data_IF_307230352050
#
_entry.id   IF_307230352050
#
_cell.length_a   1.000
_cell.length_b   1.000
_cell.length_c   1.000
_cell.angle_alpha   90.00
_cell.angle_beta   90.00
_cell.angle_gamma   90.00
#
_symmetry.space_group_name_H-M   'P 1'
#
loop_
_entity.id
_entity.type
_entity.pdbx_description
1 polymer ?
#
# COMPACT_ATOMS: atom_id res chain seq x y z
N UNK A 1 -22.86 -13.36 25.58
CA UNK A 1 -21.67 -12.94 25.41
C UNK A 1 -20.62 -14.17 25.01
N UNK A 2 -20.07 -13.85 23.85
CA UNK A 2 -18.77 -14.55 23.13
C UNK A 2 -17.74 -14.49 23.48
N UNK A 3 -16.84 -14.94 24.00
CA UNK A 3 -15.42 -15.33 24.03
C UNK A 3 -14.78 -14.71 22.78
N UNK A 4 -13.70 -13.86 23.04
CA UNK A 4 -12.97 -13.97 22.01
C UNK A 4 -11.94 -15.29 20.98
N UNK A 5 -12.43 -15.36 19.50
CA UNK A 5 -11.25 -16.28 19.47
C UNK A 5 -10.17 -15.83 19.26
N UNK A 6 -9.18 -16.80 19.88
CA UNK A 6 -7.81 -16.44 19.75
C UNK A 6 -6.68 -16.74 18.73
N UNK A 7 -6.72 -15.12 18.02
CA UNK A 7 -5.27 -14.51 18.00
C UNK A 7 -4.21 -15.08 16.72
N UNK A 8 -5.17 -16.42 16.05
CA UNK A 8 -4.41 -15.87 14.93
C UNK A 8 -4.22 -14.76 13.82
N UNK A 9 -3.08 -14.46 14.01
CA UNK A 9 -3.29 -13.38 12.64
C UNK A 9 -3.61 -13.56 11.35
N UNK A 10 -4.96 -12.80 10.59
CA UNK A 10 -5.27 -13.07 9.31
C UNK A 10 -3.59 -13.59 8.54
N UNK A 11 -3.64 -14.57 7.35
CA UNK A 11 -2.57 -14.10 6.48
C UNK A 11 -2.25 -12.65 5.75
N UNK A 12 -3.79 -12.46 5.38
CA UNK A 12 -3.39 -10.82 5.31
C UNK A 12 -2.91 -9.83 6.29
N UNK A 13 -3.00 -9.89 7.03
CA UNK A 13 -2.69 -8.83 8.24
C UNK A 13 -1.32 -9.02 8.83
N UNK A 14 -0.66 -10.25 8.64
CA UNK A 14 0.72 -10.92 8.82
C UNK A 14 1.82 -10.35 7.50
N UNK A 15 1.12 -10.64 5.90
CA UNK A 15 1.87 -10.08 4.95
C UNK A 15 1.89 -8.63 4.86
N UNK A 16 0.54 -7.82 5.22
CA UNK A 16 0.93 -6.48 5.28
C UNK A 16 1.45 -5.83 6.37
N UNK A 17 1.72 -6.61 7.36
CA UNK A 17 3.21 -5.47 8.68
C UNK A 17 4.36 -5.89 7.93
N UNK A 18 4.69 -7.73 7.51
CA UNK A 18 5.92 -7.83 6.79
C UNK A 18 6.22 -6.43 5.56
N UNK A 19 5.37 -6.30 4.93
CA UNK A 19 5.10 -5.04 4.16
C UNK A 19 5.74 -3.72 4.60
N UNK A 20 4.68 -3.58 5.48
CA UNK A 20 4.75 -1.82 6.13
C UNK A 20 6.04 -2.08 6.41
N UNK A 21 6.52 -3.08 7.73
CA UNK A 21 8.05 -2.88 8.33
C UNK A 21 9.16 -3.06 7.34
N UNK A 22 8.92 -3.28 5.54
CA UNK A 22 9.91 -3.08 4.61
C UNK A 22 9.69 -1.38 4.10
N UNK A 23 8.57 -1.40 3.47
CA UNK A 23 8.53 -0.04 2.88
C UNK A 23 8.58 0.85 3.85
N UNK A 24 8.48 0.86 5.07
CA UNK A 24 8.58 2.12 5.89
C UNK A 24 9.68 2.63 6.29
N UNK A 25 10.72 1.73 5.69
CA UNK A 25 11.49 2.26 5.94
C UNK A 25 12.74 2.68 4.87
N UNK A 26 12.05 2.69 3.64
CA UNK A 26 12.89 3.24 2.44
C UNK A 26 12.01 4.79 2.42
N UNK A 27 11.99 5.30 3.14
CA UNK A 27 11.07 6.68 3.30
C UNK A 27 10.30 7.19 4.36
N UNK A 28 9.52 8.03 4.42
CA UNK A 28 8.99 8.79 5.02
C UNK A 28 7.34 8.05 5.02
N UNK A 29 7.38 7.23 6.34
CA UNK A 29 5.58 6.61 6.27
C UNK A 29 4.53 7.39 6.59
N UNK A 30 3.64 7.80 5.49
CA UNK A 30 2.33 8.08 5.70
C UNK A 30 0.99 7.65 6.54
N UNK A 31 0.50 7.85 7.42
CA UNK A 31 -0.71 7.37 7.77
C UNK A 31 -1.99 8.11 7.29
N UNK A 32 -2.54 7.48 6.36
CA UNK A 32 -4.00 7.81 5.76
C UNK A 32 -4.88 7.33 6.26
N UNK A 33 -5.99 7.97 6.90
CA UNK A 33 -7.06 7.29 7.81
C UNK A 33 -8.27 6.95 6.53
N UNK A 34 -8.23 5.56 6.16
CA UNK A 34 -9.22 5.33 5.31
C UNK A 34 -10.45 5.83 5.03
N UNK A 35 -11.29 6.70 6.20
CA UNK A 35 -12.20 6.97 6.32
C UNK A 35 -12.10 8.54 5.27
N UNK A 36 -11.28 8.86 5.05
CA UNK A 36 -10.72 10.07 4.49
C UNK A 36 -10.64 10.21 2.91
N UNK A 37 -10.61 8.86 2.56
CA UNK A 37 -10.02 8.56 1.10
C UNK A 37 -11.80 7.99 0.82
N UNK A 38 -12.68 7.17 1.56
CA UNK A 38 -13.79 6.34 1.33
C UNK A 38 -14.80 7.55 1.12
N UNK A 39 -14.96 8.66 1.98
CA UNK A 39 -15.90 9.94 1.96
C UNK A 39 -15.75 10.48 0.44
N UNK A 40 -14.42 10.70 -0.04
CA UNK A 40 -14.39 11.42 -1.81
C UNK A 40 -14.37 9.81 -2.52
N UNK A 41 -14.66 8.87 -2.52
CA UNK A 41 -14.82 7.90 -3.66
C UNK A 41 -13.87 7.18 -4.08
N UNK A 42 -12.70 7.39 -3.39
CA UNK A 42 -11.36 6.49 -3.74
C UNK A 42 -10.95 5.34 -3.00
N UNK A 43 -11.46 5.15 -1.61
CA UNK A 43 -11.36 4.12 -1.47
C UNK A 43 -10.30 3.66 -0.54
N UNK A 44 -9.58 2.96 -0.28
CA UNK A 44 -8.30 3.03 0.61
C UNK A 44 -6.72 2.60 0.15
N UNK A 45 -5.92 2.93 0.72
CA UNK A 45 -4.32 2.58 0.39
C UNK A 45 -4.00 1.55 1.57
N UNK A 46 -2.86 0.78 1.16
CA UNK A 46 -2.89 -0.36 2.64
C UNK A 46 -1.62 0.50 3.10
N UNK A 47 -0.46 0.92 2.21
CA UNK A 47 0.61 1.86 2.49
C UNK A 47 0.98 2.83 1.99
N UNK A 48 1.55 3.67 2.26
CA UNK A 48 2.23 5.14 1.37
C UNK A 48 3.50 5.46 2.39
N UNK A 49 4.29 6.30 1.35
CA UNK A 49 5.39 6.62 1.38
C UNK A 49 6.05 8.06 1.02
N UNK A 50 6.78 9.11 1.35
CA UNK A 50 6.98 9.42 0.83
C UNK A 50 8.85 9.25 0.58
N UNK A 51 9.53 9.27 -0.98
CA UNK A 51 10.53 8.80 -1.24
C UNK A 51 11.46 10.23 -1.55
N UNK A 52 12.58 10.27 -1.36
CA UNK A 52 13.61 11.52 -1.79
C UNK A 52 13.91 10.87 -3.07
N UNK A 53 14.00 11.35 -4.45
CA UNK A 53 14.41 10.69 -5.63
C UNK A 53 14.97 11.99 -6.19
N UNK A 54 16.16 12.06 -6.35
CA UNK A 54 17.42 12.88 -7.59
C UNK A 54 16.78 14.51 -6.97
N UNK A 55 16.65 14.40 -5.63
CA UNK A 55 16.08 15.89 -5.00
C UNK A 55 14.74 16.01 -4.64
N UNK A 56 13.86 15.20 -5.37
CA UNK A 56 12.54 15.61 -5.53
C UNK A 56 11.78 14.91 -4.15
N UNK A 57 10.55 15.31 -3.69
CA UNK A 57 9.86 14.57 -3.32
C UNK A 57 8.76 13.56 -3.76
N UNK A 58 8.79 12.31 -4.20
CA UNK A 58 7.58 11.51 -4.45
C UNK A 58 6.37 10.41 -3.37
N UNK A 59 5.62 10.74 -3.72
CA UNK A 59 4.69 9.83 -2.76
C UNK A 59 4.46 8.65 -3.87
N UNK A 60 4.82 7.44 -2.93
CA UNK A 60 4.98 5.89 -3.64
C UNK A 60 3.65 5.60 -3.01
N UNK A 61 2.63 4.67 -3.70
CA UNK A 61 1.58 4.08 -2.82
C UNK A 61 1.77 2.91 -3.21
N UNK A 62 1.32 2.38 -1.95
CA UNK A 62 1.45 0.23 -2.61
C UNK A 62 0.37 -0.16 -2.04
N UNK A 63 -0.37 -1.38 -2.99
CA UNK A 63 -0.94 -2.16 -3.14
C UNK A 63 -0.44 -3.57 -2.58
N UNK A 64 -0.95 -4.39 -1.50
CA UNK A 64 -0.20 -5.87 -0.58
C UNK A 64 -1.37 -6.84 -1.46
N UNK A 65 -0.23 -7.40 -2.37
CA UNK A 65 -1.60 -8.51 -2.73
C UNK A 65 -0.22 -10.02 -2.55
N UNK A 66 -0.90 -11.05 -2.58
CA UNK A 66 -0.34 -12.40 -2.51
C UNK A 66 -0.17 -12.83 -3.85
N UNK A 67 -1.59 -13.00 -4.42
CA UNK A 67 -1.40 -13.73 -5.80
C UNK A 67 -2.27 -13.56 -6.98
N UNK A 68 -2.93 -12.18 -7.13
CA UNK A 68 -4.27 -11.36 -7.88
C UNK A 68 -3.57 -10.21 -8.40
N UNK A 69 -3.29 -9.69 -9.49
CA UNK A 69 -3.43 -8.29 -10.51
C UNK A 69 -4.46 -7.91 -9.70
N UNK A 70 -5.09 -6.24 -9.52
CA UNK A 70 -5.70 -5.52 -8.85
C UNK A 70 -6.96 -5.50 -9.91
N UNK A 71 -7.92 -5.60 -9.79
CA UNK A 71 -9.19 -5.29 -10.45
C UNK A 71 -8.92 -3.86 -11.04
N UNK A 72 -9.70 -3.92 -12.55
CA UNK A 72 -9.65 -2.41 -13.01
C UNK A 72 -10.63 -1.78 -12.05
N UNK A 73 -11.20 -1.59 -11.52
CA UNK A 73 -12.21 -1.06 -10.43
C UNK A 73 -11.43 -0.75 -9.33
N UNK A 74 -10.64 -1.72 -9.01
CA UNK A 74 -9.77 -1.19 -7.03
C UNK A 74 -8.43 -0.43 -8.13
N UNK A 75 -7.94 -0.87 -9.35
CA UNK A 75 -6.68 0.45 -10.11
C UNK A 75 -6.67 1.58 -10.33
N UNK A 76 -8.95 1.98 -10.44
CA UNK A 76 -9.19 3.46 -10.49
C UNK A 76 -9.61 3.95 -9.00
N UNK A 77 -9.92 2.98 -8.26
CA UNK A 77 -9.69 3.98 -6.99
C UNK A 77 -8.08 3.82 -6.43
N UNK A 78 -7.36 2.71 -6.75
CA UNK A 78 -5.96 3.34 -6.31
C UNK A 78 -5.37 4.94 -6.87
N UNK A 79 -6.00 5.01 -7.97
CA UNK A 79 -5.71 5.82 -9.00
C UNK A 79 -6.08 7.16 -8.33
N UNK A 80 -7.77 7.14 -8.16
CA UNK A 80 -8.02 8.42 -7.57
C UNK A 80 -7.62 9.00 -5.86
N UNK A 81 -7.45 7.83 -5.28
CA UNK A 81 -6.44 8.10 -4.23
C UNK A 81 -4.88 8.38 -4.04
N UNK A 82 -4.29 8.14 -5.13
CA UNK A 82 -2.77 8.58 -5.45
C UNK A 82 -3.33 10.11 -6.23
N UNK A 83 -4.06 10.49 -6.71
CA UNK A 83 -4.32 11.80 -7.20
C UNK A 83 -4.59 13.07 -5.86
N UNK A 84 -5.75 12.34 -4.98
CA UNK A 84 -6.21 13.29 -3.92
C UNK A 84 -4.77 13.67 -3.24
N UNK A 85 -4.04 12.68 -2.67
CA UNK A 85 -3.30 12.58 -1.59
C UNK A 85 -1.49 13.23 -2.34
N UNK A 86 -1.49 13.11 -3.56
CA UNK A 86 -0.53 13.65 -4.57
C UNK A 86 -0.89 15.60 -4.86
N UNK A 87 -2.34 15.84 -4.38
CA UNK A 87 -2.61 17.33 -4.53
C UNK A 87 -2.71 17.78 -3.18
N UNK A 88 -2.82 16.84 -2.26
CA UNK A 88 -2.89 17.73 -0.82
C UNK A 88 -1.67 17.88 -0.28
N UNK A 89 -0.56 17.03 -1.19
CA UNK A 89 0.74 16.74 -0.34
C UNK A 89 1.64 17.88 -1.56
N UNK A 90 1.01 18.57 -2.25
CA UNK A 90 1.78 18.85 -3.46
C UNK A 90 2.72 18.17 -4.38
N UNK A 91 2.96 16.95 -4.37
CA UNK A 91 4.22 15.68 -4.78
C UNK A 91 3.56 14.93 -5.75
N UNK A 92 4.31 14.77 -7.15
CA UNK A 92 4.17 13.67 -7.65
C UNK A 92 3.53 11.95 -7.07
N UNK A 93 2.81 11.40 -7.80
CA UNK A 93 2.47 10.04 -6.81
C UNK A 93 3.14 8.89 -8.23
N UNK A 94 3.26 7.88 -7.32
CA UNK A 94 3.56 6.26 -8.11
C UNK A 94 3.02 5.00 -7.60
N UNK A 95 2.35 4.82 -7.72
CA UNK A 95 1.26 3.15 -7.76
C UNK A 95 2.13 2.28 -7.91
N UNK A 96 2.02 1.49 -6.92
CA UNK A 96 2.90 0.13 -7.15
C UNK A 96 1.96 -1.23 -6.18
N UNK A 97 2.08 -2.18 -7.26
CA UNK A 97 1.72 -3.78 -6.53
C UNK A 97 2.68 -4.38 -5.98
N UNK A 98 2.63 -4.41 -4.56
CA UNK A 98 3.75 -5.50 -3.64
C UNK A 98 3.42 -6.75 -3.92
N UNK A 99 4.55 -7.63 -3.73
CA UNK A 99 4.01 -8.80 -4.19
C UNK A 99 4.75 -9.84 -3.72
N UNK A 100 4.20 -10.48 -2.88
CA UNK A 100 5.22 -11.81 -1.90
C UNK A 100 5.54 -12.82 -2.82
N UNK A 101 6.77 -13.69 -2.97
CA UNK A 101 6.56 -14.76 -3.50
C UNK A 101 7.59 -15.52 -2.90
N UNK A 102 7.15 -16.79 -1.82
CA UNK A 102 8.32 -17.63 -1.70
C UNK A 102 9.12 -18.24 -2.90
N UNK A 103 10.57 -18.04 -2.40
CA UNK A 103 11.95 -18.00 -2.83
C UNK A 103 12.96 -18.67 -2.11
N UNK A 104 13.37 -19.96 -2.17
CA UNK A 104 14.46 -20.59 -2.11
C UNK A 104 14.36 -20.42 -0.47
N UNK A 105 13.46 -21.22 0.16
CA UNK A 105 12.91 -20.66 1.56
C UNK A 105 12.76 -19.76 2.57
N UNK A 106 12.53 -18.54 1.32
CA UNK A 106 12.07 -17.23 2.40
C UNK A 106 11.07 -16.67 1.33
N UNK A 107 10.94 -15.41 2.19
CA UNK A 107 10.11 -14.44 1.26
C UNK A 107 10.86 -13.65 0.57
N UNK A 108 10.41 -13.24 -0.78
CA UNK A 108 10.81 -11.79 -1.79
C UNK A 108 9.85 -11.33 -1.74
N UNK A 109 10.51 -10.06 -2.18
CA UNK A 109 9.08 -9.08 -2.24
C UNK A 109 9.38 -8.18 -3.46
N UNK A 110 8.35 -8.09 -4.28
CA UNK A 110 8.91 -7.41 -5.87
C UNK A 110 7.59 -6.15 -5.90
N UNK A 111 8.15 -4.94 -6.68
CA UNK A 111 7.78 -3.91 -6.56
C UNK A 111 7.06 -3.64 -8.08
N UNK A 112 6.17 -3.98 -8.25
CA UNK A 112 5.56 -3.71 -10.10
C UNK A 112 4.99 -2.12 -10.30
N UNK A 113 5.24 -1.36 -11.01
CA UNK A 113 4.46 0.29 -11.25
C UNK A 113 3.26 -0.33 -11.89
N UNK A 114 2.29 0.07 -11.45
CA UNK A 114 1.00 0.34 -12.29
C UNK A 114 1.05 1.74 -12.86
N UNK A 115 0.81 1.94 -14.55
CA UNK A 115 0.65 2.17 -15.50
C UNK A 115 -0.93 3.12 -14.87
#
# INVERSE_FOLDING_TARGET
MSAPVSGQPDKGQEMERDCSGRIHKQGIPLLVHPAFLRRSGAGQVDLAILKLACGERILKIYEAKSSRYPSGKQVIRLKKSAMILSMLLAVPAQIFLLRRYWHQGSFIYKEHLIH
#
